data_IF_278270196266
#
_entry.id   IF_278270196266
#
_cell.length_a   1.000
_cell.length_b   1.000
_cell.length_c   1.000
_cell.angle_alpha   90.00
_cell.angle_beta   90.00
_cell.angle_gamma   90.00
#
_symmetry.space_group_name_H-M   'P 1'
#
loop_
_entity.id
_entity.type
_entity.pdbx_description
1 polymer ?
#
# COMPACT_ATOMS: atom_id res chain seq x y z
N UNK A 1 -1.33 6.23 31.73
CA UNK A 1 -1.03 5.22 30.33
C UNK A 1 -0.19 5.68 29.52
N UNK A 2 0.76 5.44 29.21
CA UNK A 2 1.62 5.98 28.18
C UNK A 2 1.11 5.79 27.01
N UNK A 3 -0.09 6.33 26.46
CA UNK A 3 0.27 5.58 24.93
C UNK A 3 1.02 6.05 23.67
N UNK A 4 1.39 5.23 23.08
CA UNK A 4 2.76 4.87 22.55
C UNK A 4 1.72 5.58 21.40
N UNK A 5 2.79 6.93 20.38
CA UNK A 5 2.12 7.71 19.42
C UNK A 5 2.94 6.58 18.44
N UNK A 6 1.65 5.75 17.59
CA UNK A 6 2.39 5.49 16.30
C UNK A 6 2.65 6.89 15.43
N UNK A 7 3.69 6.00 14.29
CA UNK A 7 4.37 7.18 13.60
C UNK A 7 4.25 6.43 12.35
N UNK A 8 4.13 7.33 11.04
CA UNK A 8 4.38 6.81 9.38
C UNK A 8 6.05 7.21 9.23
N UNK A 9 6.57 6.35 8.72
CA UNK A 9 7.91 6.78 8.03
C UNK A 9 7.89 7.13 6.68
N UNK A 10 7.95 8.61 6.35
CA UNK A 10 8.13 8.57 5.01
C UNK A 10 9.49 8.28 4.74
N UNK A 11 9.52 7.57 3.79
CA UNK A 11 11.33 7.65 2.63
C UNK A 11 11.36 8.37 1.38
N UNK A 12 11.93 9.61 1.18
CA UNK A 12 12.48 9.74 -0.23
C UNK A 12 13.12 8.72 -0.72
N UNK A 13 13.26 7.77 -1.73
CA UNK A 13 13.78 7.17 -2.25
C UNK A 13 14.98 7.44 -3.27
N UNK A 14 14.36 8.74 -3.86
CA UNK A 14 16.02 9.32 -4.48
C UNK A 14 16.68 10.19 -3.54
N UNK A 15 16.27 10.24 -2.44
CA UNK A 15 17.57 11.74 -1.74
C UNK A 15 17.86 10.73 -0.82
N UNK A 16 17.40 10.11 -0.04
CA UNK A 16 17.70 8.99 0.77
C UNK A 16 16.68 9.93 2.07
N UNK A 17 16.29 10.59 2.02
CA UNK A 17 15.60 11.90 3.56
C UNK A 17 14.52 10.85 3.77
N UNK A 18 14.26 10.76 4.99
CA UNK A 18 13.46 10.27 5.95
C UNK A 18 12.57 11.13 6.74
N UNK A 19 11.39 11.04 7.09
CA UNK A 19 10.51 12.23 7.90
C UNK A 19 9.64 11.52 8.49
N UNK A 20 9.15 11.44 10.19
CA UNK A 20 8.05 11.40 10.56
C UNK A 20 6.76 11.95 10.43
N UNK A 21 5.54 10.95 10.17
CA UNK A 21 4.54 11.79 10.26
C UNK A 21 3.73 11.37 10.88
N UNK A 22 3.48 12.04 12.66
CA UNK A 22 2.13 11.36 13.81
C UNK A 22 0.73 11.31 12.75
N UNK A 23 0.70 10.65 13.62
CA UNK A 23 -1.19 10.00 13.23
C UNK A 23 -2.14 11.21 14.44
N UNK A 24 -2.90 11.29 13.96
CA UNK A 24 -3.81 11.55 15.16
C UNK A 24 -4.15 11.19 16.36
N UNK A 25 -4.05 12.48 17.07
CA UNK A 25 -4.13 11.48 18.48
C UNK A 25 -5.66 10.91 18.85
N UNK A 26 -6.28 10.83 18.09
CA UNK A 26 -7.79 10.08 17.78
C UNK A 26 -7.41 8.45 17.44
N UNK A 27 -6.30 7.92 16.96
CA UNK A 27 -5.25 7.30 16.42
C UNK A 27 -4.71 6.23 17.99
N UNK A 28 -4.52 7.18 18.89
CA UNK A 28 -3.84 6.66 19.77
C UNK A 28 -4.53 5.53 20.52
N UNK A 29 -4.16 4.01 20.01
CA UNK A 29 -4.78 2.91 20.56
C UNK A 29 -4.19 1.73 20.10
N UNK A 30 -3.84 0.54 20.77
CA UNK A 30 -3.18 -0.79 20.21
C UNK A 30 -3.85 -1.13 18.75
N UNK A 31 -4.22 -0.77 18.18
CA UNK A 31 -5.31 -0.73 16.93
C UNK A 31 -3.84 -0.88 15.78
N UNK A 32 -4.62 -1.83 14.46
CA UNK A 32 -3.62 -1.93 13.57
C UNK A 32 -4.07 -0.67 12.59
N UNK A 33 -2.94 -0.08 11.54
CA UNK A 33 -3.23 0.66 10.84
C UNK A 33 -2.74 0.06 9.53
N UNK A 34 -3.51 0.56 8.53
CA UNK A 34 -3.15 0.08 6.79
C UNK A 34 -3.16 0.95 6.19
N UNK A 35 -1.96 1.43 5.68
CA UNK A 35 -1.57 2.60 4.58
C UNK A 35 -2.53 2.49 2.94
N UNK A 36 -2.75 3.62 2.85
CA UNK A 36 -3.92 3.85 1.76
C UNK A 36 -2.75 4.70 0.49
N UNK A 37 -2.91 4.36 -0.33
CA UNK A 37 -3.09 5.54 -1.54
C UNK A 37 -4.55 5.80 -2.14
N UNK A 38 -4.63 6.84 -1.76
CA UNK A 38 -5.67 7.47 -2.01
C UNK A 38 -5.93 8.25 -3.59
N UNK A 39 -6.56 8.11 -4.02
CA UNK A 39 -7.67 8.24 -5.68
C UNK A 39 -6.78 9.48 -6.13
N UNK A 40 -6.79 10.89 -5.39
CA UNK A 40 -5.66 11.90 -6.00
C UNK A 40 -4.22 11.58 -5.95
N UNK A 41 -3.72 10.48 -5.61
CA UNK A 41 -2.09 9.98 -5.64
C UNK A 41 -1.73 10.41 -3.93
N UNK A 42 -2.54 11.05 -2.68
CA UNK A 42 -2.15 11.32 -1.90
C UNK A 42 -1.75 10.45 -0.88
N UNK A 43 -1.42 10.36 0.70
CA UNK A 43 -1.14 9.25 1.53
C UNK A 43 -2.61 9.43 2.37
N UNK A 44 -3.10 8.30 2.61
CA UNK A 44 -4.22 8.07 3.26
C UNK A 44 -3.93 6.69 4.56
N UNK A 45 -4.95 6.57 5.63
CA UNK A 45 -4.66 5.29 6.36
C UNK A 45 -5.95 5.19 6.92
N UNK A 46 -6.32 3.87 7.05
CA UNK A 46 -7.36 2.97 7.58
C UNK A 46 -6.81 2.26 8.84
N UNK A 47 -8.16 2.69 10.09
CA UNK A 47 -8.20 2.22 11.14
C UNK A 47 -9.59 1.57 11.64
N UNK A 48 -9.62 0.89 13.09
CA UNK A 48 -10.90 0.20 13.60
C UNK A 48 -10.77 1.16 14.64
N UNK A 49 -11.86 1.83 14.91
CA UNK A 49 -12.31 1.95 16.28
C UNK A 49 -13.88 1.82 16.65
N UNK A 50 -13.68 1.16 17.46
CA UNK A 50 -14.97 -0.06 17.92
C UNK A 50 -15.55 -0.77 16.90
N UNK A 51 -16.63 -0.61 16.13
CA UNK A 51 -17.06 -1.28 15.04
C UNK A 51 -17.22 -0.50 13.57
N UNK A 52 -16.40 0.43 13.88
CA UNK A 52 -16.52 1.50 12.36
C UNK A 52 -15.41 1.54 12.21
N UNK A 53 -15.55 1.26 10.86
CA UNK A 53 -13.69 1.80 9.90
C UNK A 53 -13.43 2.71 9.33
N UNK A 54 -12.64 4.17 10.07
CA UNK A 54 -12.38 4.65 9.93
C UNK A 54 -11.50 5.42 8.52
N UNK A 55 -11.59 6.21 7.82
CA UNK A 55 -10.44 6.45 6.41
C UNK A 55 -10.26 7.50 6.92
N UNK A 56 -9.32 7.86 6.84
CA UNK A 56 -8.30 9.11 6.76
C UNK A 56 -6.86 9.29 5.99
N UNK A 57 -7.45 10.91 5.36
CA UNK A 57 -6.85 11.78 4.38
C UNK A 57 -5.45 12.11 4.62
N UNK A 58 -4.21 12.51 4.36
CA UNK A 58 -3.54 13.66 4.77
C UNK A 58 -3.68 14.66 3.70
N UNK A 59 -4.06 16.02 4.40
CA UNK A 59 -4.38 16.78 3.07
C UNK A 59 -3.58 18.61 3.77
N UNK A 60 -3.12 18.95 2.16
CA UNK A 60 -2.28 19.99 2.71
C UNK A 60 -2.06 21.00 1.26
N UNK A 61 -1.29 21.68 1.51
CA UNK A 61 -0.72 22.82 0.30
C UNK A 61 0.79 22.46 0.47
N UNK A 62 1.46 22.01 1.43
CA UNK A 62 2.40 21.47 1.21
C UNK A 62 3.08 19.95 2.45
N UNK A 63 4.15 19.63 2.48
CA UNK A 63 3.95 18.24 3.43
C UNK A 63 4.45 18.62 4.59
N UNK A 64 4.80 20.39 4.75
CA UNK A 64 4.60 20.76 6.13
C UNK A 64 3.57 21.28 6.62
N UNK A 65 2.55 21.82 6.25
CA UNK A 65 1.23 22.29 6.49
C UNK A 65 0.18 20.40 6.10
N UNK A 66 0.94 20.01 6.01
CA UNK A 66 -0.08 18.88 5.53
C UNK A 66 -0.71 17.85 7.24
N UNK A 67 -1.88 17.92 6.97
CA UNK A 67 -2.78 17.46 8.13
C UNK A 67 -3.47 16.18 8.09
N UNK A 68 -4.13 15.32 8.97
CA UNK A 68 -4.52 14.16 8.97
C UNK A 68 -6.32 14.75 9.08
N UNK A 69 -6.96 14.45 8.19
CA UNK A 69 -8.55 14.70 7.97
C UNK A 69 -9.76 13.50 7.79
N UNK A 70 -10.34 13.17 8.75
CA UNK A 70 -10.92 12.05 8.53
C UNK A 70 -12.43 11.70 7.89
N UNK A 71 -12.12 11.17 6.69
CA UNK A 71 -13.00 11.62 5.41
C UNK A 71 -13.66 10.54 5.48
N UNK A 72 -14.25 9.49 6.28
CA UNK A 72 -15.48 8.66 6.38
C UNK A 72 -15.21 7.71 7.50
N UNK A 73 -16.26 7.44 8.32
CA UNK A 73 -16.61 6.10 8.82
C UNK A 73 -17.47 5.40 8.52
N UNK A 74 -17.30 3.86 8.48
CA UNK A 74 -18.24 2.98 7.58
C UNK A 74 -18.61 2.30 8.79
N UNK A 75 -19.74 1.79 9.24
CA UNK A 75 -19.98 1.01 9.95
C UNK A 75 -19.95 -0.18 9.77
N UNK A 76 -18.73 -1.14 10.32
CA UNK A 76 -19.02 -2.83 9.81
C UNK A 76 -20.15 -3.09 10.42
N UNK A 77 -21.22 -3.08 11.28
CA UNK A 77 -22.45 -3.82 12.10
C UNK A 77 -23.20 -3.51 10.39
N UNK A 78 -23.35 -3.14 9.86
CA UNK A 78 -23.87 -2.69 8.43
C UNK A 78 -23.77 -3.23 7.63
N UNK A 79 -22.77 -4.09 7.41
CA UNK A 79 -21.80 -4.83 6.27
C UNK A 79 -21.42 -6.09 7.11
N UNK A 80 -21.06 -6.71 7.83
CA UNK A 80 -20.75 -7.43 8.22
C UNK A 80 -21.98 -8.41 9.34
N UNK A 81 -21.74 -9.90 9.27
CA UNK A 81 -22.43 -10.55 10.46
C UNK A 81 -22.42 -10.41 11.70
N UNK A 82 -23.36 -10.55 12.51
CA UNK A 82 -22.60 -10.29 13.70
C UNK A 82 -22.32 -11.38 14.70
N UNK A 83 -21.88 -12.20 14.37
CA UNK A 83 -20.81 -13.32 14.63
C UNK A 83 -19.64 -12.81 14.45
N UNK A 84 -19.31 -12.22 13.48
CA UNK A 84 -17.77 -11.56 12.64
C UNK A 84 -17.86 -11.04 14.19
N UNK A 85 -18.52 -9.95 14.80
CA UNK A 85 -18.18 -8.70 15.43
C UNK A 85 -18.16 -9.23 16.91
N UNK A 86 -17.94 -10.30 17.42
CA UNK A 86 -18.22 -10.44 18.58
C UNK A 86 -16.97 -10.02 19.66
N UNK A 87 -15.90 -9.88 19.12
CA UNK A 87 -14.41 -8.93 19.01
C UNK A 87 -14.46 -7.59 18.07
N UNK A 88 -13.88 -7.22 18.82
CA UNK A 88 -13.84 -5.57 18.03
C UNK A 88 -12.70 -5.79 16.73
N UNK A 89 -13.28 -5.93 15.36
CA UNK A 89 -12.63 -6.32 14.18
C UNK A 89 -11.12 -5.30 14.01
N UNK A 90 -10.15 -5.52 13.21
CA UNK A 90 -9.05 -4.92 13.26
C UNK A 90 -9.03 -4.98 11.72
N UNK A 91 -7.84 -3.64 10.84
CA UNK A 91 -7.64 -3.61 9.36
C UNK A 91 -5.95 -4.71 9.35
N UNK A 92 -6.46 -5.45 7.92
CA UNK A 92 -5.68 -6.45 7.82
C UNK A 92 -4.75 -6.15 5.96
N UNK A 93 -5.32 -5.15 5.36
CA UNK A 93 -4.65 -4.62 3.98
C UNK A 93 -5.40 -4.04 3.47
N UNK A 94 -4.45 -3.19 2.44
CA UNK A 94 -5.63 -2.50 1.41
C UNK A 94 -5.00 -3.34 -0.30
N UNK A 95 -5.47 -3.22 -1.13
CA UNK A 95 -5.79 -3.26 -2.21
C UNK A 95 -5.39 -2.21 -3.32
N UNK A 96 -4.19 -1.69 -3.42
CA UNK A 96 -4.17 -0.48 -4.15
C UNK A 96 -5.05 -0.67 -5.83
N UNK A 97 -5.62 0.09 -5.66
CA UNK A 97 -5.74 0.67 -7.71
C UNK A 97 -6.94 0.03 -8.02
N UNK A 98 -7.67 -0.64 -7.18
CA UNK A 98 -9.01 -1.33 -7.14
C UNK A 98 -9.77 -1.28 -5.64
N UNK A 99 -9.06 -0.51 -4.72
CA UNK A 99 -9.66 0.45 -3.53
C UNK A 99 -10.09 -0.99 -2.49
N UNK A 100 -9.75 -1.95 -2.58
CA UNK A 100 -10.29 -3.12 -1.63
C UNK A 100 -9.58 -3.12 0.09
N UNK A 101 -10.47 -2.98 0.72
CA UNK A 101 -9.62 -3.10 2.38
C UNK A 101 -10.09 -4.49 3.13
N UNK A 102 -9.05 -5.03 3.50
CA UNK A 102 -9.12 -6.25 4.26
C UNK A 102 -9.40 -6.19 5.65
N UNK A 103 -10.38 -6.57 6.70
CA UNK A 103 -10.89 -6.91 7.48
C UNK A 103 -10.63 -7.77 8.53
N UNK A 104 -10.28 -8.07 9.54
CA UNK A 104 -9.75 -9.43 10.04
C UNK A 104 -11.07 -9.20 11.30
N UNK A 105 -11.38 -10.67 11.49
CA UNK A 105 -12.99 -10.64 12.32
C UNK A 105 -12.62 -11.86 13.01
N UNK A 106 -13.46 -12.52 14.48
CA UNK A 106 -13.65 -13.45 14.45
C UNK A 106 -14.34 -14.59 13.61
N UNK A 107 -14.50 -14.18 12.74
CA UNK A 107 -15.31 -15.20 11.30
C UNK A 107 -14.22 -15.45 10.51
N UNK A 108 -13.43 -15.18 10.52
CA UNK A 108 -12.02 -14.85 9.47
C UNK A 108 -11.80 -13.37 8.60
N UNK A 109 -11.18 -13.34 7.45
CA UNK A 109 -10.73 -12.44 6.54
C UNK A 109 -12.05 -11.88 5.81
N UNK A 110 -12.36 -10.14 5.71
CA UNK A 110 -13.98 -10.17 4.60
C UNK A 110 -12.75 -9.04 3.85
N UNK A 111 -13.27 -9.00 2.54
CA UNK A 111 -13.04 -7.78 1.76
C UNK A 111 -13.90 -6.81 1.58
N UNK A 112 -13.94 -5.72 1.49
CA UNK A 112 -14.62 -4.50 1.40
C UNK A 112 -14.40 -3.54 0.59
N UNK A 113 -15.30 -3.98 -1.01
CA UNK A 113 -15.14 -2.53 -1.51
C UNK A 113 -15.74 -1.48 -1.25
N UNK A 114 -14.78 -0.34 -1.20
CA UNK A 114 -14.90 0.88 -0.51
C UNK A 114 -15.95 1.58 -1.13
N UNK A 115 -15.97 1.67 -2.59
CA UNK A 115 -16.81 2.65 -3.62
C UNK A 115 -18.43 1.89 -3.78
N UNK A 116 -18.39 0.43 -3.39
CA UNK A 116 -19.81 -0.32 -3.62
C UNK A 116 -20.14 -0.31 -1.89
N UNK A 117 -19.81 -0.29 -1.38
CA UNK A 117 -19.79 -1.11 0.45
C UNK A 117 -19.79 -2.36 0.09
N UNK A 118 -19.51 -3.36 -1.23
CA UNK A 118 -19.77 -4.83 -1.55
C UNK A 118 -18.71 -5.49 -0.38
N UNK A 119 -19.50 -6.54 0.25
CA UNK A 119 -18.23 -7.35 1.24
C UNK A 119 -18.47 -8.99 0.37
N UNK A 120 -17.14 -9.63 0.74
CA UNK A 120 -17.17 -10.69 0.56
C UNK A 120 -15.74 -11.67 1.69
N UNK A 121 -16.37 -13.08 2.01
CA UNK A 121 -15.24 -13.33 2.77
C UNK A 121 -14.37 -14.13 2.13
N UNK A 122 -12.89 -13.64 2.60
CA UNK A 122 -11.75 -14.11 1.64
C UNK A 122 -11.18 -15.53 2.19
N UNK A 123 -11.20 -15.64 3.51
CA UNK A 123 -10.52 -16.47 4.21
C UNK A 123 -11.37 -17.22 5.46
N UNK A 124 -11.15 -18.23 5.85
CA UNK A 124 -12.01 -18.23 7.36
C UNK A 124 -10.53 -18.05 8.81
N UNK A 125 -11.67 -18.26 9.69
CA UNK A 125 -10.71 -18.44 10.72
C UNK A 125 -9.33 -18.82 10.97
N UNK A 126 -8.25 -17.76 10.44
CA UNK A 126 -6.62 -18.25 11.36
C UNK A 126 -6.27 -17.23 11.62
N UNK A 127 -5.14 -17.53 12.41
CA UNK A 127 -4.71 -16.54 13.45
C UNK A 127 -4.35 -15.25 12.75
N UNK A 128 -4.00 -14.36 14.26
CA UNK A 128 -4.04 -12.67 13.14
C UNK A 128 -3.16 -12.59 12.03
N UNK A 129 -3.34 -12.14 11.23
CA UNK A 129 -2.78 -12.27 10.18
C UNK A 129 -3.14 -10.74 9.02
N UNK A 130 -1.77 -9.94 8.35
CA UNK A 130 -1.80 -9.04 7.67
C UNK A 130 -1.96 -9.65 6.67
N UNK A 131 -3.00 -8.94 5.46
CA UNK A 131 -2.74 -9.07 4.27
C UNK A 131 -2.08 -8.24 2.82
N UNK A 132 -0.77 -8.47 2.61
CA UNK A 132 0.04 -7.77 0.95
C UNK A 132 -0.76 -8.38 0.11
N UNK A 133 -1.94 -7.18 -0.41
CA UNK A 133 -2.45 -7.74 -1.69
C UNK A 133 -1.11 -7.38 -2.83
N UNK A 134 -1.01 -7.97 -4.21
CA UNK A 134 -0.05 -8.77 -4.74
C UNK A 134 -0.69 -8.19 -6.26
N UNK A 135 -0.18 -6.47 -6.32
CA UNK A 135 -1.03 -6.43 -7.63
C UNK A 135 -0.30 -6.01 -9.02
N UNK A 136 1.03 -6.03 -8.83
CA UNK A 136 1.95 -5.54 -10.02
C UNK A 136 3.32 -5.43 -9.60
N UNK A 137 4.20 -5.91 -10.81
CA UNK A 137 5.70 -5.78 -10.42
C UNK A 137 5.91 -4.21 -11.26
N UNK A 138 6.94 -4.05 -10.63
CA UNK A 138 8.07 -2.95 -11.27
C UNK A 138 9.00 -3.61 -12.13
N UNK A 139 8.99 -3.99 -13.26
CA UNK A 139 9.85 -4.20 -14.01
C UNK A 139 11.04 -3.14 -14.99
N UNK A 140 11.69 -2.81 -14.33
CA UNK A 140 12.32 -1.46 -15.16
C UNK A 140 13.19 -2.25 -16.74
N UNK A 141 12.56 -1.02 -17.89
CA UNK A 141 12.92 -1.62 -19.27
C UNK A 141 14.18 -1.37 -19.15
N UNK A 142 15.02 -2.34 -19.39
CA UNK A 142 16.71 -2.12 -19.78
C UNK A 142 16.73 -2.01 -21.15
N UNK A 143 16.60 -0.20 -21.08
CA UNK A 143 16.73 0.00 -22.47
C UNK A 143 18.37 -0.45 -22.60
N UNK A 144 18.19 -0.50 -23.90
CA UNK A 144 19.28 -0.85 -24.73
C UNK A 144 20.68 0.19 -25.25
N UNK A 145 21.33 -0.02 -24.34
CA UNK A 145 23.12 0.42 -24.40
C UNK A 145 23.17 0.17 -25.72
N UNK A 146 23.44 1.48 -26.45
CA UNK A 146 24.10 2.02 -27.90
C UNK A 146 24.50 1.35 -28.66
N UNK A 147 24.08 0.53 -29.64
CA UNK A 147 24.51 0.19 -31.22
C UNK A 147 25.07 1.19 -32.09
N UNK A 148 25.65 1.98 -31.36
CA UNK A 148 26.40 3.42 -32.29
C UNK A 148 27.67 3.77 -32.43
N UNK A 149 28.38 2.80 -33.18
CA UNK A 149 29.50 3.17 -33.60
C UNK A 149 29.53 2.89 -35.54
N UNK A 150 29.20 3.48 -36.09
CA UNK A 150 28.90 3.57 -37.64
C UNK A 150 30.36 3.60 -38.47
N UNK A 151 31.25 3.07 -39.33
CA UNK A 151 32.10 3.54 -40.29
C UNK A 151 33.90 2.97 -39.68
N UNK A 152 34.65 2.85 -40.50
CA UNK A 152 34.74 2.91 -41.78
C UNK A 152 35.78 1.54 -42.18
N UNK A 153 36.34 0.39 -43.17
CA UNK A 153 37.36 0.52 -43.44
C UNK A 153 38.87 1.58 -43.74
N UNK A 154 39.95 0.80 -43.61
CA UNK A 154 39.98 0.09 -45.39
C UNK A 154 41.02 -1.21 -45.11
N UNK A 155 41.17 -1.37 -46.37
CA UNK A 155 42.17 -2.57 -47.18
C UNK A 155 43.46 -2.55 -47.02
N UNK A 156 43.36 -4.17 -47.62
CA UNK A 156 44.81 -4.48 -48.11
C UNK A 156 45.69 -5.03 -47.23
N UNK A 157 46.32 -6.42 -47.49
CA UNK A 157 46.38 -7.53 -48.66
C UNK A 157 47.00 -8.62 -48.53
N UNK A 158 46.86 -9.35 -49.63
CA UNK A 158 47.24 -11.26 -49.64
C UNK A 158 48.61 -11.74 -49.54
N UNK A 159 48.79 -12.90 -48.93
CA UNK A 159 49.31 -14.17 -49.40
C UNK A 159 49.57 -15.40 -48.86
N UNK A 160 48.80 -15.82 -49.75
CA UNK A 160 49.15 -17.64 -49.74
C UNK A 160 50.47 -18.37 -48.76
N UNK A 161 49.75 -19.10 -48.23
CA UNK A 161 50.15 -20.53 -48.72
C UNK A 161 49.31 -22.13 -48.16
N UNK A 162 49.39 -22.84 -49.37
CA UNK A 162 48.67 -24.42 -49.29
C UNK A 162 49.99 -25.73 -49.10
N UNK A 163 49.86 -26.52 -48.76
CA UNK A 163 51.03 -27.98 -48.04
C UNK A 163 51.36 -27.85 -47.23
N UNK A 164 51.77 -29.44 -46.86
CA UNK A 164 51.56 -30.62 -46.91
C UNK A 164 50.55 -31.25 -46.27
#
# INVERSE_FOLDING_TARGET
MRCWQTQILKCNISTREMHMIRLPPACCSDRRIVLMAMQDGGLGFATVSGSNLCLWSREGASDKDAGWVQKTAIDLKTLLPGRALVTPPDVAGFAEGIGFIFVETNSGHFRIDLKSSYVKKVRPVSGGSIIFPYMSFHTPVLGAAAAASTGEGPSTGASSEEKA
#
